data_IF_344954185109
#
_entry.id   IF_344954185109
#
_cell.length_a   1.000
_cell.length_b   1.000
_cell.length_c   1.000
_cell.angle_alpha   90.00
_cell.angle_beta   90.00
_cell.angle_gamma   90.00
#
_symmetry.space_group_name_H-M   'P 1'
#
loop_
_entity.id
_entity.type
_entity.pdbx_description
1 polymer ?
#
# COMPACT_ATOMS: atom_id res chain seq x y z
N UNK A 1 -38.07 -78.73 -8.82
CA UNK A 1 -36.67 -79.43 -8.66
C UNK A 1 -35.53 -78.89 -8.60
N UNK A 2 -34.97 -78.46 -7.47
CA UNK A 2 -33.41 -78.57 -7.36
C UNK A 2 -32.32 -77.62 -7.47
N UNK A 3 -31.58 -76.43 -7.31
CA UNK A 3 -31.43 -76.53 -5.89
C UNK A 3 -29.64 -75.87 -6.21
N UNK A 4 -29.74 -75.66 -5.35
CA UNK A 4 -28.76 -74.95 -4.58
C UNK A 4 -26.84 -75.20 -5.17
N UNK A 5 -26.34 -74.12 -4.81
CA UNK A 5 -24.87 -73.86 -3.95
C UNK A 5 -24.55 -72.58 -3.97
N UNK A 6 -24.16 -72.34 -2.77
CA UNK A 6 -23.65 -71.31 -1.91
C UNK A 6 -21.84 -71.53 -2.34
N UNK A 7 -21.08 -70.51 -2.36
CA UNK A 7 -19.73 -70.78 -2.48
C UNK A 7 -19.37 -69.15 -2.21
N UNK A 8 -18.94 -69.04 -0.84
CA UNK A 8 -18.46 -67.70 -0.05
C UNK A 8 -16.88 -67.50 -0.88
N UNK A 9 -16.65 -65.82 -1.27
CA UNK A 9 -15.12 -65.74 -1.37
C UNK A 9 -15.42 -64.51 -0.78
N UNK A 10 -13.90 -64.52 0.33
CA UNK A 10 -13.77 -63.35 0.85
C UNK A 10 -13.17 -62.04 0.08
N UNK A 11 -13.46 -60.87 0.25
CA UNK A 11 -13.25 -59.85 -0.30
C UNK A 11 -12.56 -59.30 0.92
N UNK A 12 -10.76 -59.12 0.45
CA UNK A 12 -10.07 -58.27 1.15
C UNK A 12 -10.10 -56.56 1.02
N UNK A 13 -10.78 -55.90 1.87
CA UNK A 13 -10.44 -54.55 1.66
C UNK A 13 -9.50 -53.73 2.14
N UNK A 14 -8.69 -53.07 1.05
CA UNK A 14 -7.40 -52.23 1.27
C UNK A 14 -8.01 -50.89 1.53
N UNK A 15 -8.58 -50.52 2.37
CA UNK A 15 -8.49 -49.05 2.67
C UNK A 15 -7.35 -48.78 2.47
N UNK A 16 -7.75 -47.50 1.49
CA UNK A 16 -6.78 -46.50 0.69
C UNK A 16 -7.71 -45.36 1.62
N UNK A 17 -7.09 -44.62 2.74
CA UNK A 17 -7.38 -43.07 3.39
C UNK A 17 -7.16 -42.39 2.66
N UNK A 18 -7.64 -41.91 1.62
CA UNK A 18 -7.21 -40.91 0.68
C UNK A 18 -7.50 -39.43 1.38
N UNK A 19 -6.70 -38.65 2.59
CA UNK A 19 -6.85 -37.92 2.62
C UNK A 19 -7.10 -36.29 1.56
N UNK A 20 -8.35 -36.22 1.18
CA UNK A 20 -8.31 -34.76 0.60
C UNK A 20 -8.21 -33.94 1.03
N UNK A 21 -7.40 -33.03 1.43
CA UNK A 21 -7.41 -31.66 2.02
C UNK A 21 -8.17 -30.64 1.15
N UNK A 22 -9.51 -30.87 1.42
CA UNK A 22 -9.89 -29.73 0.38
C UNK A 22 -9.66 -28.50 1.35
N UNK A 23 -8.46 -27.27 0.65
CA UNK A 23 -8.75 -26.51 0.83
C UNK A 23 -9.65 -25.40 0.63
N UNK A 24 -10.73 -25.51 1.80
CA UNK A 24 -11.73 -24.88 1.45
C UNK A 24 -11.07 -23.47 1.67
N UNK A 25 -11.57 -22.87 0.31
CA UNK A 25 -11.38 -21.31 0.22
C UNK A 25 -12.30 -20.94 1.46
N UNK A 26 -12.04 -19.88 2.53
CA UNK A 26 -13.09 -19.47 3.34
C UNK A 26 -13.77 -17.99 2.87
N UNK A 27 -14.63 -18.34 1.58
CA UNK A 27 -15.06 -17.02 1.58
C UNK A 27 -15.16 -16.53 3.16
N UNK A 28 -14.78 -15.19 2.97
CA UNK A 28 -15.20 -14.81 4.48
C UNK A 28 -16.38 -14.49 4.64
N UNK A 29 -17.38 -15.32 5.44
CA UNK A 29 -19.07 -14.41 5.76
C UNK A 29 -18.61 -12.85 6.29
N UNK A 30 -19.35 -12.38 5.38
CA UNK A 30 -19.88 -10.57 5.95
C UNK A 30 -19.93 -10.01 7.11
N UNK A 31 -18.72 -9.88 7.65
CA UNK A 31 -18.98 -8.89 9.23
C UNK A 31 -19.98 -8.56 9.34
N UNK A 32 -20.61 -8.35 10.64
CA UNK A 32 -22.11 -7.29 10.94
C UNK A 32 -20.96 -6.04 11.21
N UNK A 33 -22.22 -5.08 10.78
CA UNK A 33 -21.79 -3.71 11.43
C UNK A 33 -20.55 -3.49 12.76
N UNK A 34 -19.91 -2.75 12.55
CA UNK A 34 -18.65 -2.70 13.51
C UNK A 34 -17.73 -4.15 13.58
N UNK A 35 -17.67 -5.02 12.56
CA UNK A 35 -16.18 -6.13 12.99
C UNK A 35 -15.41 -4.99 11.89
N UNK A 36 -14.29 -5.33 12.68
CA UNK A 36 -13.06 -4.93 12.67
C UNK A 36 -12.87 -5.30 11.32
N UNK A 37 -11.80 -4.55 10.05
CA UNK A 37 -12.00 -4.70 8.83
C UNK A 37 -10.76 -5.87 8.56
N UNK A 38 -10.69 -6.40 7.67
CA UNK A 38 -9.75 -7.36 7.54
C UNK A 38 -9.71 -7.71 5.57
N UNK A 39 -8.72 -6.53 5.60
CA UNK A 39 -8.38 -6.42 4.10
C UNK A 39 -7.55 -8.00 4.19
N UNK A 40 -7.09 -7.61 2.63
CA UNK A 40 -6.11 -9.86 2.55
C UNK A 40 -4.88 -8.93 3.38
N UNK A 41 -4.37 -10.04 4.39
CA UNK A 41 -3.33 -9.91 5.34
C UNK A 41 -2.07 -9.57 4.33
N UNK A 42 -0.94 -9.22 5.03
CA UNK A 42 0.69 -9.48 4.36
C UNK A 42 0.62 -10.63 3.84
N UNK A 43 0.21 -10.99 2.32
CA UNK A 43 1.34 -12.54 1.77
C UNK A 43 2.62 -12.90 2.18
N UNK A 44 3.24 -13.86 2.33
CA UNK A 44 3.78 -14.25 2.35
C UNK A 44 5.21 -14.33 1.54
N UNK A 45 6.05 -14.32 1.85
CA UNK A 45 6.80 -13.88 0.63
C UNK A 45 6.84 -15.25 -0.63
N UNK A 46 6.42 -16.94 -0.01
CA UNK A 46 6.56 -17.75 -0.45
C UNK A 46 5.40 -17.99 -0.67
N UNK A 47 5.12 -18.54 -1.53
CA UNK A 47 3.57 -19.22 -1.87
C UNK A 47 3.24 -20.35 -1.20
N UNK A 48 2.23 -21.36 -1.01
CA UNK A 48 1.91 -22.32 -0.77
C UNK A 48 2.77 -23.75 -1.10
N UNK A 49 2.53 -23.52 -2.62
CA UNK A 49 3.46 -24.54 -3.54
C UNK A 49 5.06 -24.43 -3.60
N UNK A 50 5.34 -23.38 -2.57
CA UNK A 50 6.63 -23.63 -2.51
C UNK A 50 7.53 -23.09 -3.77
N UNK A 51 6.74 -21.69 -4.38
CA UNK A 51 7.20 -21.12 -5.41
C UNK A 51 9.20 -21.13 -5.14
N UNK A 52 9.94 -20.39 -6.45
CA UNK A 52 11.05 -20.27 -6.39
C UNK A 52 11.94 -19.74 -4.88
N UNK A 53 11.55 -19.09 -4.07
CA UNK A 53 11.41 -18.63 -2.70
C UNK A 53 11.08 -19.68 -1.51
N UNK A 54 12.36 -19.93 -0.91
CA UNK A 54 12.26 -20.53 0.28
C UNK A 54 12.92 -20.05 1.21
N UNK A 55 12.41 -19.58 2.31
CA UNK A 55 13.32 -18.76 3.59
C UNK A 55 14.60 -19.96 3.66
N UNK A 56 15.60 -19.10 4.11
CA UNK A 56 16.67 -19.39 4.29
C UNK A 56 16.56 -20.37 5.47
N UNK A 57 17.44 -21.55 5.44
CA UNK A 57 17.08 -22.40 6.83
C UNK A 57 17.77 -22.31 7.62
N UNK A 58 17.78 -22.20 8.90
CA UNK A 58 18.24 -21.74 10.37
C UNK A 58 17.54 -20.08 10.84
N UNK A 59 18.48 -19.79 11.57
CA UNK A 59 18.63 -18.08 11.97
C UNK A 59 19.00 -17.74 11.22
N UNK A 60 18.79 -16.34 11.46
CA UNK A 60 19.11 -14.78 10.54
C UNK A 60 19.33 -14.26 11.99
N UNK A 61 20.99 -13.19 12.19
CA UNK A 61 20.98 -12.32 13.20
C UNK A 61 21.28 -11.04 12.51
N UNK A 62 20.52 -10.29 12.51
CA UNK A 62 20.36 -8.92 12.27
C UNK A 62 21.58 -8.02 13.21
N UNK A 63 22.60 -7.75 13.05
CA UNK A 63 23.41 -6.84 14.21
C UNK A 63 23.19 -5.23 14.12
N UNK A 64 22.15 -4.22 14.40
CA UNK A 64 21.95 -3.09 13.94
C UNK A 64 22.69 -2.17 14.98
N UNK A 65 23.61 -1.25 14.55
CA UNK A 65 24.07 0.02 15.36
C UNK A 65 23.33 0.85 15.93
N UNK A 66 22.43 1.33 15.09
CA UNK A 66 20.70 1.97 15.47
C UNK A 66 19.56 1.31 15.06
N UNK A 67 18.60 1.41 15.49
CA UNK A 67 17.34 0.57 15.32
C UNK A 67 16.46 1.98 15.57
N UNK A 68 15.48 1.98 14.64
CA UNK A 68 14.49 2.86 14.69
C UNK A 68 12.95 2.30 15.24
N UNK A 69 12.66 2.80 16.55
CA UNK A 69 11.78 1.86 17.28
C UNK A 69 10.71 2.91 16.66
N UNK A 70 9.64 2.38 15.58
CA UNK A 70 8.77 2.88 14.96
C UNK A 70 7.31 3.71 16.05
N UNK A 71 7.41 2.74 17.20
CA UNK A 71 5.93 3.31 18.04
C UNK A 71 6.34 4.66 18.72
N UNK A 72 7.77 4.23 19.13
CA UNK A 72 8.17 5.60 19.99
C UNK A 72 8.58 6.69 19.18
N UNK A 73 9.18 6.87 17.33
CA UNK A 73 9.69 7.80 17.40
C UNK A 73 11.41 7.49 17.59
N UNK A 74 11.61 6.49 18.10
CA UNK A 74 13.21 6.64 18.18
C UNK A 74 14.53 6.10 17.90
N UNK A 75 15.36 6.16 18.13
CA UNK A 75 16.68 5.40 17.68
C UNK A 75 17.11 4.65 19.20
N UNK A 76 17.22 3.55 18.96
CA UNK A 76 17.36 2.45 19.96
C UNK A 76 19.29 2.08 19.68
N UNK A 77 20.25 2.37 20.51
CA UNK A 77 21.58 1.58 19.66
C UNK A 77 21.62 0.43 20.27
N UNK A 78 22.47 -0.31 19.85
CA UNK A 78 23.36 -1.65 19.68
C UNK A 78 22.38 -2.73 19.63
N UNK A 79 20.93 -2.66 18.92
CA UNK A 79 20.52 -3.83 18.63
C UNK A 79 20.24 -5.02 17.87
N UNK A 80 20.06 -6.08 18.55
CA UNK A 80 19.93 -7.68 17.72
C UNK A 80 18.48 -7.85 17.53
N UNK A 81 18.29 -8.05 15.91
CA UNK A 81 17.06 -8.82 15.37
C UNK A 81 17.36 -10.64 15.00
N UNK A 82 16.44 -11.04 15.77
CA UNK A 82 16.77 -12.86 15.24
C UNK A 82 15.91 -12.87 14.19
N UNK A 83 15.60 -13.58 13.34
CA UNK A 83 14.75 -14.03 12.30
C UNK A 83 14.41 -15.64 11.94
N UNK A 84 14.03 -16.14 12.17
CA UNK A 84 13.41 -17.54 11.68
C UNK A 84 12.48 -17.60 10.51
N UNK A 85 12.71 -17.98 9.33
CA UNK A 85 11.85 -18.23 8.03
C UNK A 85 11.48 -17.11 7.87
N UNK A 86 10.33 -15.96 7.40
CA UNK A 86 10.23 -14.52 7.35
C UNK A 86 9.64 -13.94 8.57
N UNK A 87 9.64 -14.68 9.97
CA UNK A 87 9.82 -13.52 10.76
C UNK A 87 10.55 -13.19 11.92
N UNK A 88 10.48 -12.45 12.65
CA UNK A 88 11.23 -11.60 13.64
C UNK A 88 11.03 -12.42 15.01
N UNK A 89 11.54 -13.45 15.56
CA UNK A 89 11.38 -14.32 16.48
C UNK A 89 11.75 -13.06 18.06
N UNK A 90 13.18 -12.67 17.47
CA UNK A 90 13.56 -12.22 19.15
C UNK A 90 13.72 -10.50 18.59
N UNK A 91 13.98 -9.29 19.31
CA UNK A 91 14.40 -7.95 19.01
C UNK A 91 15.04 -7.80 20.60
N UNK A 92 16.21 -7.37 20.39
CA UNK A 92 16.66 -6.36 21.87
C UNK A 92 18.25 -6.03 22.19
N UNK A 93 18.57 -5.24 23.57
CA UNK A 93 19.66 -5.03 23.22
C UNK A 93 20.85 -6.32 22.75
N UNK A 94 21.92 -5.56 21.67
CA UNK A 94 23.06 -6.81 21.75
C UNK A 94 23.17 -8.01 22.98
N UNK A 95 23.34 -6.78 23.77
CA UNK A 95 23.80 -7.58 25.30
C UNK A 95 23.31 -8.36 25.94
N UNK A 96 21.92 -8.51 25.61
CA UNK A 96 21.07 -9.42 25.83
C UNK A 96 20.34 -10.37 25.11
N UNK A 97 20.54 -10.44 23.57
CA UNK A 97 19.89 -11.23 22.72
C UNK A 97 21.29 -12.36 22.02
N UNK A 98 20.73 -13.44 22.97
CA UNK A 98 21.47 -14.47 22.36
C UNK A 98 22.10 -14.81 20.98
N UNK A 99 22.83 -14.21 20.65
CA UNK A 99 23.07 -14.87 19.06
C UNK A 99 23.34 -16.33 19.32
N UNK A 100 22.33 -16.97 18.02
CA UNK A 100 22.68 -18.85 18.28
C UNK A 100 24.08 -18.92 17.32
N UNK A 101 25.00 -20.06 17.79
CA UNK A 101 26.16 -20.38 17.28
C UNK A 101 25.86 -20.61 15.48
N UNK A 102 24.92 -21.17 15.01
CA UNK A 102 24.92 -21.27 13.47
C UNK A 102 24.23 -20.55 12.83
N UNK A 103 23.71 -19.38 13.79
CA UNK A 103 22.94 -17.98 13.01
C UNK A 103 23.98 -17.36 12.00
N UNK A 104 23.47 -17.28 10.73
CA UNK A 104 23.60 -16.22 9.60
C UNK A 104 23.82 -15.08 10.48
N UNK A 105 25.08 -14.35 10.44
CA UNK A 105 24.96 -13.22 10.60
C UNK A 105 25.06 -11.84 9.95
N UNK A 106 24.36 -10.93 9.77
CA UNK A 106 24.12 -9.73 8.64
C UNK A 106 24.61 -8.50 9.86
N UNK A 107 25.31 -8.35 9.30
CA UNK A 107 26.34 -7.06 10.09
C UNK A 107 26.15 -5.61 10.04
N UNK A 108 25.23 -4.90 10.28
CA UNK A 108 24.36 -3.98 10.69
C UNK A 108 24.91 -2.73 11.27
N UNK A 109 26.03 -2.89 12.29
CA UNK A 109 26.44 -2.16 13.23
C UNK A 109 26.93 -0.65 12.78
N UNK A 110 27.08 -0.06 12.16
CA UNK A 110 27.54 0.62 11.44
C UNK A 110 25.92 1.74 10.94
N UNK A 111 25.19 0.98 10.36
CA UNK A 111 24.02 1.38 9.98
C UNK A 111 22.60 1.52 10.28
N UNK A 112 21.64 2.21 10.51
CA UNK A 112 20.34 2.75 10.78
C UNK A 112 19.67 1.60 10.29
N UNK A 113 19.37 0.70 11.16
CA UNK A 113 18.43 -0.32 10.81
C UNK A 113 16.47 0.65 10.82
N UNK A 114 15.67 0.01 10.14
CA UNK A 114 13.99 0.67 9.88
C UNK A 114 13.37 -0.63 9.92
N UNK A 115 12.16 -0.48 9.95
CA UNK A 115 11.45 -1.43 9.55
C UNK A 115 11.03 -0.85 7.87
N UNK A 116 10.38 -1.77 6.96
CA UNK A 116 10.55 -1.41 5.70
C UNK A 116 9.52 -1.26 5.42
N UNK A 117 9.89 0.67 4.44
CA UNK A 117 9.13 1.27 3.79
C UNK A 117 7.33 0.82 3.49
N UNK A 118 6.34 1.56 3.84
CA UNK A 118 5.09 1.32 3.17
C UNK A 118 4.76 2.14 2.31
N UNK A 119 4.45 2.30 1.42
CA UNK A 119 3.80 3.37 -0.02
C UNK A 119 2.08 2.95 -0.06
N UNK A 120 1.43 4.00 1.03
CA UNK A 120 0.00 4.12 1.07
C UNK A 120 -0.82 4.55 -0.46
N UNK A 121 0.01 5.11 -1.26
CA UNK A 121 -0.53 5.47 -2.95
C UNK A 121 0.28 5.33 -3.95
N UNK A 122 0.18 4.13 -4.55
CA UNK A 122 1.03 4.34 -5.82
C UNK A 122 0.29 3.65 -7.02
N UNK A 123 0.24 3.85 -8.05
CA UNK A 123 0.02 3.02 -8.91
C UNK A 123 1.15 2.41 -9.96
N UNK A 124 0.68 1.05 -10.03
CA UNK A 124 2.27 0.01 -10.49
C UNK A 124 2.13 0.64 -12.29
N UNK A 125 1.12 0.59 -12.68
CA UNK A 125 0.32 0.61 -13.99
C UNK A 125 0.95 2.32 -14.59
N UNK A 126 1.59 2.40 -15.69
CA UNK A 126 1.41 3.77 -15.98
C UNK A 126 0.41 3.74 -17.36
N UNK A 127 -0.10 5.00 -17.27
CA UNK A 127 -1.48 5.01 -18.22
C UNK A 127 -0.79 4.55 -19.52
N UNK A 128 -1.73 3.93 -20.20
CA UNK A 128 -1.37 2.83 -21.36
C UNK A 128 -1.15 4.29 -22.38
N UNK A 129 -0.37 3.82 -23.53
CA UNK A 129 0.32 4.80 -24.08
C UNK A 129 -0.75 4.16 -25.59
N UNK A 130 -1.14 4.83 -26.78
CA UNK A 130 -1.65 4.42 -28.06
C UNK A 130 -0.58 3.09 -28.35
N UNK A 131 -0.99 1.76 -28.45
CA UNK A 131 -0.94 0.62 -28.90
C UNK A 131 -0.25 -0.26 -28.19
N UNK A 132 0.01 0.38 -26.76
CA UNK A 132 0.29 -0.44 -25.63
C UNK A 132 -0.36 -1.85 -25.76
N UNK A 133 0.12 -2.85 -25.79
CA UNK A 133 -0.63 -4.26 -25.29
C UNK A 133 -0.93 -4.33 -23.90
N UNK A 134 -1.87 -5.24 -22.95
CA UNK A 134 -2.15 -5.31 -21.41
C UNK A 134 -0.88 -6.19 -21.46
N UNK A 135 -0.25 -7.17 -22.20
CA UNK A 135 1.10 -8.07 -21.15
C UNK A 135 2.58 -6.61 -21.86
N UNK A 136 2.46 -5.80 -22.54
CA UNK A 136 3.42 -5.24 -22.14
C UNK A 136 3.02 -4.09 -20.94
N UNK A 137 2.01 -3.83 -20.70
CA UNK A 137 1.49 -2.81 -19.41
C UNK A 137 1.98 -3.48 -18.42
N UNK A 138 1.65 -4.82 -18.29
CA UNK A 138 1.96 -5.81 -16.96
C UNK A 138 3.42 -6.29 -16.84
N UNK A 139 4.28 -6.10 -17.85
CA UNK A 139 5.86 -6.31 -17.54
C UNK A 139 6.16 -4.67 -17.06
N UNK A 140 5.46 -4.24 -17.65
CA UNK A 140 6.31 -2.29 -17.04
C UNK A 140 6.17 -2.30 -15.15
N UNK A 141 4.20 -2.75 -15.26
CA UNK A 141 4.27 -2.71 -13.71
C UNK A 141 4.56 -3.47 -12.82
N UNK A 142 5.24 -4.78 -12.82
CA UNK A 142 6.18 -5.86 -12.54
C UNK A 142 7.49 -5.24 -12.19
N UNK A 143 7.95 -4.23 -13.51
CA UNK A 143 9.46 -4.07 -13.47
C UNK A 143 9.13 -2.19 -12.36
N UNK A 144 8.09 -1.81 -12.22
CA UNK A 144 7.92 -0.75 -10.96
C UNK A 144 8.07 -1.22 -10.34
N UNK A 145 7.16 -2.05 -9.73
CA UNK A 145 7.33 -2.56 -8.59
C UNK A 145 8.83 -3.38 -7.39
N UNK A 146 9.04 -4.02 -8.94
CA UNK A 146 10.75 -4.09 -8.35
C UNK A 146 11.45 -3.01 -7.81
N UNK A 147 11.08 -2.07 -8.90
CA UNK A 147 11.75 -0.63 -8.47
C UNK A 147 11.50 -0.34 -6.82
N UNK A 148 10.59 -0.65 -7.07
CA UNK A 148 9.97 0.20 -5.41
C UNK A 148 10.57 -0.57 -3.97
N UNK A 149 10.66 -1.92 -4.63
CA UNK A 149 11.31 -3.05 -3.11
C UNK A 149 12.63 -2.59 -3.20
N UNK A 150 13.28 -2.19 -4.55
CA UNK A 150 14.18 -2.07 -4.37
C UNK A 150 15.04 -0.63 -3.49
N UNK A 151 13.80 0.09 -3.51
CA UNK A 151 14.44 1.59 -2.63
C UNK A 151 13.51 1.57 -1.58
N UNK A 152 13.60 0.47 -0.99
CA UNK A 152 12.99 0.46 0.38
C UNK A 152 11.90 0.49 0.76
N UNK A 153 10.64 0.04 -0.36
CA UNK A 153 9.19 -0.06 0.23
C UNK A 153 8.94 -1.86 0.16
N UNK A 154 8.73 -2.05 1.03
CA UNK A 154 8.28 -3.27 1.45
C UNK A 154 6.86 -3.94 1.44
N UNK A 155 6.22 -2.88 1.51
CA UNK A 155 4.86 -2.70 1.37
C UNK A 155 4.36 -1.61 0.90
N UNK A 156 3.20 -2.06 -0.29
CA UNK A 156 2.59 -0.81 -0.64
C UNK A 156 1.13 -1.32 -1.26
N UNK A 157 -0.10 -0.06 -1.44
CA UNK A 157 -1.12 0.21 -1.57
C UNK A 157 -1.74 0.49 -3.42
N UNK A 158 -1.82 -0.12 -4.35
CA UNK A 158 -1.84 0.02 -5.57
C UNK A 158 -3.75 1.11 -5.57
N UNK A 159 -3.55 2.13 -6.03
CA UNK A 159 -4.98 3.08 -6.40
C UNK A 159 -5.53 2.92 -7.44
N UNK A 160 -5.53 1.79 -8.20
CA UNK A 160 -6.17 2.05 -9.48
C UNK A 160 -5.22 1.07 -10.43
N UNK A 161 -5.81 0.02 -10.84
CA UNK A 161 -5.15 -0.76 -12.04
C UNK A 161 -4.98 0.41 -13.66
N UNK A 162 -5.13 1.96 -13.99
CA UNK A 162 -4.85 2.91 -14.63
C UNK A 162 -5.28 1.97 -16.28
N UNK A 163 -6.64 1.67 -16.26
CA UNK A 163 -7.06 1.04 -17.43
C UNK A 163 -6.79 -0.31 -17.72
N UNK A 164 -6.34 -1.31 -16.59
CA UNK A 164 -6.11 -2.76 -16.73
C UNK A 164 -6.86 -3.74 -16.00
N UNK A 165 -8.29 -2.89 -15.85
CA UNK A 165 -9.02 -4.06 -15.20
C UNK A 165 -8.57 -4.22 -13.67
N UNK A 166 -8.88 -5.92 -13.56
CA UNK A 166 -8.06 -6.19 -12.17
C UNK A 166 -7.06 -6.76 -12.52
N UNK A 167 -5.61 -6.65 -12.97
CA UNK A 167 -4.65 -6.93 -13.41
C UNK A 167 -3.73 -6.57 -12.40
N UNK A 168 -3.91 -5.50 -11.24
CA UNK A 168 -2.82 -5.42 -9.90
C UNK A 168 -3.53 -6.60 -9.27
N UNK A 169 -4.88 -7.64 -9.35
CA UNK A 169 -5.29 -8.22 -8.21
C UNK A 169 -4.64 -9.79 -8.65
N UNK A 170 -3.91 -9.96 -9.88
CA UNK A 170 -2.86 -10.92 -10.85
C UNK A 170 -1.75 -10.82 -9.85
N UNK A 171 -1.51 -9.67 -10.22
CA UNK A 171 0.12 -9.18 -9.98
C UNK A 171 0.35 -9.69 -8.31
N UNK A 172 -0.28 -8.87 -7.50
CA UNK A 172 -0.59 -9.33 -5.94
C UNK A 172 -0.86 -10.73 -5.91
N UNK A 173 -1.16 -11.33 -6.57
CA UNK A 173 -1.51 -13.03 -6.41
C UNK A 173 -0.36 -13.99 -6.67
N UNK A 174 0.16 -13.15 -7.72
CA UNK A 174 1.29 -13.86 -8.04
C UNK A 174 2.66 -13.27 -7.55
N UNK A 175 3.03 -12.01 -6.68
CA UNK A 175 4.16 -11.71 -5.95
C UNK A 175 3.79 -12.87 -4.69
N UNK A 176 2.22 -12.87 -3.94
CA UNK A 176 1.94 -13.93 -2.76
C UNK A 176 2.19 -15.66 -2.92
N UNK A 177 2.52 -15.62 -4.80
CA UNK A 177 2.58 -17.24 -4.77
C UNK A 177 4.36 -17.10 -5.13
N UNK A 178 4.99 -16.13 -4.67
CA UNK A 178 6.29 -16.15 -4.71
C UNK A 178 6.75 -16.21 -6.42
N UNK A 179 5.83 -15.86 -7.30
CA UNK A 179 6.25 -16.15 -8.79
C UNK A 179 6.73 -14.85 -9.24
N UNK A 180 6.75 -13.74 -8.31
CA UNK A 180 7.50 -12.73 -9.07
C UNK A 180 8.05 -11.65 -7.26
N UNK A 181 9.40 -11.10 -7.40
CA UNK A 181 9.49 -10.15 -6.88
C UNK A 181 8.98 -9.03 -6.59
N UNK A 182 8.14 -8.03 -5.87
CA UNK A 182 7.49 -7.07 -5.25
C UNK A 182 7.16 -6.89 -3.98
N UNK A 183 6.81 -5.43 -3.75
CA UNK A 183 6.32 -5.50 -2.20
C UNK A 183 5.31 -6.00 -1.56
N UNK A 184 4.76 -6.57 -0.48
CA UNK A 184 3.86 -7.08 -0.11
C UNK A 184 2.51 -6.14 -0.23
N UNK A 185 1.46 -6.46 -0.80
CA UNK A 185 0.62 -5.54 -1.49
C UNK A 185 -0.94 -5.64 -1.47
N UNK A 186 -1.62 -4.57 -1.87
CA UNK A 186 -3.08 -4.07 -1.77
C UNK A 186 -3.54 -3.57 -2.78
N UNK A 187 -4.33 -3.74 -3.65
CA UNK A 187 -4.97 -3.24 -4.41
C UNK A 187 -6.35 -2.90 -4.73
N UNK A 188 -6.65 -2.24 -5.63
CA UNK A 188 -8.02 -1.78 -5.41
C UNK A 188 -8.33 -1.64 -7.01
N UNK A 189 -8.24 -2.38 -7.78
CA UNK A 189 -8.45 -3.05 -9.42
C UNK A 189 -9.26 -1.57 -10.14
N UNK A 190 -9.69 -1.47 -10.87
CA UNK A 190 -10.72 -0.45 -11.26
C UNK A 190 -11.17 0.70 -10.24
N UNK A 191 -10.59 1.95 -10.80
CA UNK A 191 -11.54 2.97 -10.13
C UNK A 191 -13.31 3.18 -9.90
N UNK A 192 -14.25 3.31 -9.40
CA UNK A 192 -15.55 3.29 -9.82
C UNK A 192 -15.78 4.57 -9.79
N UNK A 193 -16.17 4.95 -10.68
CA UNK A 193 -16.63 6.74 -11.41
C UNK A 193 -17.95 7.06 -11.59
N UNK A 194 -18.13 8.36 -11.57
CA UNK A 194 -19.73 8.62 -12.04
C UNK A 194 -19.70 8.40 -13.20
N UNK A 195 -20.59 8.06 -14.09
CA UNK A 195 -20.97 8.18 -15.00
C UNK A 195 -22.02 9.47 -15.84
N UNK A 196 -22.23 10.29 -15.12
CA UNK A 196 -22.90 11.52 -15.62
C UNK A 196 -21.70 12.79 -16.37
N UNK A 197 -22.82 13.71 -16.65
CA UNK A 197 -21.90 14.86 -17.08
C UNK A 197 -20.40 15.29 -17.08
N UNK A 198 -20.18 14.88 -15.47
CA UNK A 198 -18.96 15.44 -15.31
C UNK A 198 -17.85 14.67 -14.99
N UNK A 199 -18.14 13.10 -15.71
CA UNK A 199 -17.10 12.35 -15.90
C UNK A 199 -15.78 12.97 -17.64
N UNK A 200 -14.98 12.89 -16.54
CA UNK A 200 -13.74 12.92 -17.73
C UNK A 200 -13.28 11.95 -19.16
N UNK A 201 -12.54 12.45 -19.83
CA UNK A 201 -12.41 11.25 -20.95
C UNK A 201 -11.92 9.76 -20.29
N UNK A 202 -10.86 9.93 -19.29
CA UNK A 202 -10.30 9.01 -18.81
C UNK A 202 -11.46 8.67 -17.62
N UNK A 203 -11.71 9.00 -17.14
CA UNK A 203 -13.42 7.95 -16.55
C UNK A 203 -14.16 7.27 -17.50
N UNK A 204 -14.38 7.55 -18.67
CA UNK A 204 -15.08 6.94 -19.60
C UNK A 204 -14.39 6.24 -20.26
N UNK A 205 -13.59 5.86 -20.22
CA UNK A 205 -12.50 4.26 -20.37
C UNK A 205 -13.04 3.27 -19.90
N UNK A 206 -13.94 2.33 -20.13
CA UNK A 206 -14.37 1.63 -19.38
C UNK A 206 -13.23 0.56 -18.42
N UNK A 207 -12.06 0.51 -18.96
CA UNK A 207 -10.82 -0.23 -18.37
C UNK A 207 -10.30 0.61 -17.40
N UNK A 208 -10.56 2.07 -17.76
CA UNK A 208 -9.99 2.67 -16.48
C UNK A 208 -10.72 3.03 -15.35
N UNK A 209 -12.63 2.84 -15.48
CA UNK A 209 -12.73 2.85 -14.32
C UNK A 209 -14.58 2.47 -14.91
N UNK A 210 -15.18 1.95 -13.38
CA UNK A 210 -16.06 1.24 -13.70
C UNK A 210 -17.17 2.39 -13.73
N UNK A 211 -17.87 2.93 -14.49
CA UNK A 211 -19.61 3.98 -14.60
C UNK A 211 -20.49 3.83 -13.41
N UNK A 212 -21.16 4.15 -12.65
CA UNK A 212 -22.13 3.94 -11.49
C UNK A 212 -22.96 5.58 -12.39
N UNK A 213 -24.29 5.16 -11.75
CA UNK A 213 -25.63 5.96 -12.49
C UNK A 213 -26.55 6.20 -11.48
N UNK A 214 -26.42 5.21 -10.55
CA UNK A 214 -27.62 5.16 -9.28
C UNK A 214 -27.07 4.70 -8.14
N UNK A 215 -28.06 4.66 -7.07
CA UNK A 215 -27.33 3.52 -5.78
C UNK A 215 -27.22 2.73 -5.90
N UNK A 216 -28.02 1.67 -6.88
CA UNK A 216 -27.87 0.28 -7.01
C UNK A 216 -26.80 0.16 -7.85
N UNK A 217 -26.63 0.87 -8.69
CA UNK A 217 -25.26 0.31 -9.78
C UNK A 217 -24.05 0.76 -8.82
N UNK A 218 -24.25 1.78 -7.66
CA UNK A 218 -23.33 1.83 -6.99
C UNK A 218 -22.64 0.50 -6.10
N UNK A 219 -23.85 0.11 -5.46
CA UNK A 219 -23.43 -1.14 -4.96
C UNK A 219 -23.32 -2.08 -5.58
N UNK A 220 -23.76 -2.52 -6.82
CA UNK A 220 -23.61 -3.47 -7.53
C UNK A 220 -21.99 -3.26 -8.11
N UNK A 221 -21.63 -2.14 -7.69
CA UNK A 221 -20.12 -1.63 -8.80
C UNK A 221 -18.96 -2.02 -7.48
N UNK A 222 -19.65 -1.89 -6.26
CA UNK A 222 -18.36 -2.64 -4.76
C UNK A 222 -18.41 -3.92 -5.16
N UNK A 223 -19.42 -4.86 -4.55
CA UNK A 223 -19.75 -6.15 -4.86
C UNK A 223 -19.00 -6.50 -6.07
N UNK A 224 -18.88 -6.37 -7.29
CA UNK A 224 -17.73 -6.59 -8.35
C UNK A 224 -16.57 -6.75 -8.14
N UNK A 225 -16.24 -5.26 -7.36
CA UNK A 225 -14.78 -5.24 -7.23
C UNK A 225 -13.79 -6.15 -5.98
N UNK A 226 -15.36 -6.80 -5.18
CA UNK A 226 -14.93 -7.38 -3.93
C UNK A 226 -14.69 -8.82 -4.63
N UNK A 227 -15.67 -9.09 -5.78
CA UNK A 227 -15.52 -11.00 -6.27
C UNK A 227 -14.21 -10.75 -6.91
N UNK A 228 -14.04 -10.04 -7.62
CA UNK A 228 -12.57 -9.77 -7.91
C UNK A 228 -11.40 -9.71 -7.53
N UNK A 229 -11.41 -9.79 -5.66
CA UNK A 229 -10.88 -9.72 -5.12
C UNK A 229 -9.80 -8.40 -4.83
N UNK A 230 -10.19 -6.85 -5.04
CA UNK A 230 -10.12 -5.89 -4.00
C UNK A 230 -9.86 -6.01 -3.20
N UNK A 231 -8.74 -5.15 -2.51
CA UNK A 231 -8.59 -5.07 -1.14
C UNK A 231 -9.47 -3.56 -0.45
N UNK A 232 -9.11 -2.84 -1.43
CA UNK A 232 -9.82 -1.40 -1.43
C UNK A 232 -10.84 -1.55 -2.23
N UNK A 233 -11.45 0.11 -1.99
CA UNK A 233 -12.35 0.51 -3.26
C UNK A 233 -12.16 1.83 -3.75
N UNK A 234 -11.71 2.30 -4.37
CA UNK A 234 -10.74 3.28 -5.29
C UNK A 234 -12.56 4.14 -5.86
N UNK A 235 -12.77 5.63 -5.33
CA UNK A 235 -13.87 6.28 -5.62
C UNK A 235 -13.10 7.59 -6.08
N UNK A 236 -13.93 8.30 -7.17
CA UNK A 236 -13.32 9.98 -7.69
C UNK A 236 -14.24 10.72 -7.16
N UNK A 237 -14.81 11.20 -6.15
CA UNK A 237 -15.77 12.32 -5.59
C UNK A 237 -15.46 13.85 -6.43
N UNK A 238 -14.31 13.90 -6.38
CA UNK A 238 -13.97 15.47 -6.70
C UNK A 238 -12.55 14.93 -8.23
N UNK A 239 -12.23 15.46 -8.66
CA UNK A 239 -11.30 15.06 -10.47
C UNK A 239 -10.70 15.89 -10.97
N UNK A 240 -11.42 17.35 -10.63
CA UNK A 240 -10.54 18.59 -11.62
C UNK A 240 -10.68 19.88 -10.52
N UNK A 241 -10.22 20.68 -11.00
CA UNK A 241 -10.28 22.32 -10.56
C UNK A 241 -9.99 23.14 -11.65
N UNK A 242 -10.69 24.73 -11.53
CA UNK A 242 -9.86 25.54 -12.36
C UNK A 242 -9.86 26.73 -11.31
N UNK A 243 -9.45 28.31 -11.83
CA UNK A 243 -8.97 29.32 -10.99
C UNK A 243 -9.77 30.33 -11.73
N UNK A 244 -10.61 30.67 -11.54
CA UNK A 244 -11.63 31.81 -11.72
C UNK A 244 -10.74 33.35 -11.52
N UNK A 245 -10.97 33.91 -12.92
CA UNK A 245 -10.40 35.29 -12.81
C UNK A 245 -10.63 36.04 -11.54
N UNK A 246 -10.91 35.55 -10.55
CA UNK A 246 -11.06 36.30 -9.08
C UNK A 246 -9.68 35.69 -8.28
N UNK A 247 -9.02 34.66 -9.19
CA UNK A 247 -8.26 33.63 -8.33
C UNK A 247 -8.60 32.75 -6.90
N UNK A 248 -10.18 32.58 -7.03
CA UNK A 248 -10.60 31.68 -6.47
C UNK A 248 -10.69 30.37 -7.38
N UNK A 249 -10.17 29.27 -6.06
CA UNK A 249 -10.22 27.83 -7.24
C UNK A 249 -11.89 27.11 -6.90
N UNK A 250 -11.90 26.73 -8.39
CA UNK A 250 -13.16 25.96 -8.21
C UNK A 250 -13.27 25.02 -8.57
N UNK A 251 -13.92 23.73 -7.97
CA UNK A 251 -13.01 22.06 -7.77
C UNK A 251 -14.79 21.79 -8.41
N UNK A 252 -14.41 20.55 -9.14
CA UNK A 252 -15.47 19.57 -9.87
C UNK A 252 -16.07 18.54 -9.03
N UNK A 253 -16.82 18.70 -8.57
CA UNK A 253 -17.27 17.24 -7.61
C UNK A 253 -18.29 16.43 -9.01
N UNK A 254 -17.74 14.81 -8.81
CA UNK A 254 -18.88 14.17 -9.39
C UNK A 254 -19.41 13.77 -8.93
N UNK A 255 -19.28 12.38 -7.90
CA UNK A 255 -20.85 12.05 -7.35
C UNK A 255 -22.05 12.95 -6.38
N UNK A 256 -23.46 12.17 -7.29
CA UNK A 256 -24.32 13.07 -6.12
C UNK A 256 -23.85 12.63 -4.42
N UNK A 257 -24.30 13.00 -3.64
CA UNK A 257 -23.96 12.71 -1.91
C UNK A 257 -24.72 10.85 -1.83
N UNK A 258 -25.70 11.22 -2.41
CA UNK A 258 -26.36 9.82 -1.69
C UNK A 258 -26.07 8.36 -2.88
N UNK A 259 -25.22 8.54 -3.68
CA UNK A 259 -24.68 7.87 -4.83
C UNK A 259 -23.17 7.55 -4.09
N UNK A 260 -22.44 8.62 -3.73
CA UNK A 260 -21.51 8.29 -2.81
C UNK A 260 -21.56 7.56 -1.79
N UNK A 261 -22.74 7.97 -1.08
CA UNK A 261 -22.70 7.53 0.55
C UNK A 261 -23.23 5.38 0.14
N UNK A 262 -23.84 5.53 -0.74
CA UNK A 262 -24.64 4.12 -0.67
C UNK A 262 -22.40 3.41 -1.21
N UNK A 263 -22.01 3.87 -2.07
CA UNK A 263 -20.59 3.39 -2.30
C UNK A 263 -19.89 3.12 -0.73
N UNK A 264 -19.75 4.01 0.01
CA UNK A 264 -19.07 3.79 1.09
C UNK A 264 -20.14 2.87 2.20
N UNK A 265 -21.15 3.08 1.99
CA UNK A 265 -22.17 2.05 2.77
C UNK A 265 -21.95 1.01 2.55
N UNK A 266 -21.67 0.29 1.44
CA UNK A 266 -21.96 -1.14 0.57
C UNK A 266 -20.76 -1.56 0.76
N UNK A 267 -19.48 -0.52 0.33
CA UNK A 267 -17.51 -1.08 0.99
C UNK A 267 -17.77 -1.25 2.45
N UNK A 268 -18.31 -0.56 3.36
CA UNK A 268 -18.46 -0.94 5.03
C UNK A 268 -19.06 -2.26 5.45
N UNK A 269 -20.39 -2.48 4.45
CA UNK A 269 -20.97 -3.48 4.65
C UNK A 269 -20.30 -4.72 4.56
N UNK A 270 -19.29 -4.53 3.31
CA UNK A 270 -18.52 -6.07 2.93
C UNK A 270 -17.14 -5.96 3.29
N UNK A 271 -17.16 -5.20 5.21
CA UNK A 271 -15.75 -4.93 5.83
C UNK A 271 -14.46 -4.54 4.93
N UNK A 272 -14.96 -3.84 3.60
CA UNK A 272 -13.62 -3.24 3.02
C UNK A 272 -13.68 -1.84 3.22
N UNK A 273 -12.49 -1.38 2.87
CA UNK A 273 -12.47 0.39 2.94
C UNK A 273 -12.74 1.41 1.29
N UNK A 274 -13.07 2.11 1.76
CA UNK A 274 -12.75 3.29 0.51
C UNK A 274 -11.86 4.59 0.72
N UNK A 275 -11.07 4.36 0.06
CA UNK A 275 -10.21 5.49 -1.23
C UNK A 275 -10.73 6.37 -1.48
N UNK A 276 -10.68 7.59 -0.90
CA UNK A 276 -11.33 8.81 -1.98
C UNK A 276 -10.27 9.85 -2.60
N UNK A 277 -10.37 9.95 -4.13
CA UNK A 277 -9.58 11.29 -4.48
C UNK A 277 -10.02 12.07 -4.87
N UNK A 278 -9.89 13.19 -4.28
CA UNK A 278 -10.90 14.39 -4.21
C UNK A 278 -9.53 15.72 -4.32
N UNK A 279 -9.77 16.47 -5.14
CA UNK A 279 -8.80 17.26 -5.61
C UNK A 279 -9.39 19.49 -4.49
N UNK A 280 -10.62 18.94 -4.09
CA UNK A 280 -11.37 20.00 -2.98
C UNK A 280 -12.60 20.62 -2.90
N UNK A 281 -12.89 21.33 -3.00
CA UNK A 281 -14.09 21.58 -2.40
C UNK A 281 -15.43 20.83 -2.15
N UNK A 282 -16.57 20.93 -2.89
CA UNK A 282 -17.90 20.02 -2.31
C UNK A 282 -17.51 18.51 -2.33
N UNK A 283 -16.79 17.76 -3.20
CA UNK A 283 -16.05 16.50 -3.67
C UNK A 283 -15.54 16.51 -2.47
N UNK A 284 -14.54 16.98 -1.96
CA UNK A 284 -14.00 16.72 -0.34
C UNK A 284 -14.95 16.65 0.49
N UNK A 285 -16.02 17.45 0.80
CA UNK A 285 -16.47 17.70 1.63
C UNK A 285 -17.33 16.67 1.98
N UNK A 286 -17.90 15.88 0.88
CA UNK A 286 -18.86 15.19 0.81
C UNK A 286 -17.98 13.72 0.87
N UNK A 287 -16.76 13.48 0.65
CA UNK A 287 -16.00 12.33 1.06
C UNK A 287 -16.07 12.13 2.46
N UNK A 288 -15.04 13.54 3.25
CA UNK A 288 -15.21 13.37 4.77
C UNK A 288 -16.52 12.86 5.12
N UNK A 289 -17.46 13.48 4.91
CA UNK A 289 -18.77 13.33 5.36
C UNK A 289 -19.60 12.19 5.40
N UNK A 290 -19.58 11.13 4.10
CA UNK A 290 -19.84 10.03 3.84
C UNK A 290 -18.97 9.04 4.16
N UNK A 291 -17.49 9.30 5.31
CA UNK A 291 -17.06 8.52 5.61
C UNK A 291 -16.03 7.66 4.82
N UNK A 292 -15.04 7.92 3.67
CA UNK A 292 -14.18 7.56 2.73
C UNK A 292 -12.75 7.30 3.99
N UNK A 293 -12.51 6.28 4.41
CA UNK A 293 -11.38 5.92 5.10
C UNK A 293 -10.13 6.41 4.78
N UNK A 294 -9.80 6.33 3.40
CA UNK A 294 -8.49 7.48 3.24
C UNK A 294 -9.03 8.70 2.24
N UNK A 295 -8.62 10.09 2.72
CA UNK A 295 -9.12 10.90 1.70
C UNK A 295 -7.47 11.44 1.21
N UNK A 296 -7.77 11.45 -0.40
CA UNK A 296 -6.26 11.27 -1.35
C UNK A 296 -6.43 12.91 -1.42
N UNK A 297 -5.09 13.39 -1.56
CA UNK A 297 -5.01 14.53 -1.89
C UNK A 297 -4.99 15.90 -0.91
N UNK A 298 -6.45 15.93 -1.38
CA UNK A 298 -7.71 17.25 -0.63
C UNK A 298 -6.41 17.93 -0.51
N UNK A 299 -6.40 18.94 -1.72
CA UNK A 299 -5.54 20.46 -2.03
C UNK A 299 -5.66 21.24 -0.94
N UNK A 300 -7.32 21.58 -0.79
CA UNK A 300 -7.61 22.44 0.54
C UNK A 300 -8.27 22.05 1.48
N UNK A 301 -7.98 20.91 2.31
CA UNK A 301 -8.17 20.41 3.19
C UNK A 301 -7.96 21.89 4.29
N UNK A 302 -9.16 22.16 5.09
CA UNK A 302 -9.12 23.06 6.11
C UNK A 302 -9.42 22.38 7.21
N UNK A 303 -9.33 23.33 8.76
CA UNK A 303 -9.13 22.62 10.50
C UNK A 303 -10.12 22.01 10.32
N UNK A 304 -11.21 22.47 10.49
CA UNK A 304 -12.85 21.96 10.80
C UNK A 304 -13.20 20.31 9.97
N UNK A 305 -12.59 20.27 8.37
CA UNK A 305 -12.40 19.06 8.03
C UNK A 305 -11.20 18.14 8.23
N UNK A 306 -10.40 18.59 9.16
CA UNK A 306 -9.19 17.68 9.54
C UNK A 306 -9.41 17.16 11.18
N UNK A 307 -10.42 18.16 11.81
CA UNK A 307 -10.39 17.93 13.26
C UNK A 307 -12.02 16.90 12.83
N UNK A 308 -13.30 16.71 11.72
CA UNK A 308 -13.94 16.07 11.54
C UNK A 308 -13.11 14.22 11.06
N UNK A 309 -12.03 14.29 10.18
CA UNK A 309 -11.65 13.13 9.78
C UNK A 309 -11.19 12.50 11.08
N UNK A 310 -10.26 13.45 12.20
CA UNK A 310 -10.07 13.19 13.30
C UNK A 310 -10.95 12.30 14.22
N UNK A 311 -12.63 12.95 13.99
CA UNK A 311 -13.72 12.44 15.18
C UNK A 311 -14.11 11.13 14.33
N UNK A 312 -14.12 11.39 12.76
CA UNK A 312 -14.63 9.69 12.35
C UNK A 312 -13.31 8.64 12.08
N UNK A 313 -11.92 9.07 12.73
CA UNK A 313 -10.91 7.72 12.46
C UNK A 313 -10.78 7.78 10.72
N UNK A 314 -11.01 8.89 9.90
CA UNK A 314 -10.51 8.95 8.72
C UNK A 314 -8.74 9.34 8.45
N UNK A 315 -8.29 9.03 7.67
CA UNK A 315 -6.68 9.35 7.43
C UNK A 315 -6.45 10.26 5.83
N UNK A 316 -6.06 10.69 5.94
CA UNK A 316 -5.43 11.60 5.15
C UNK A 316 -3.59 11.36 4.33
N UNK A 317 -3.90 10.96 3.49
CA UNK A 317 -2.69 10.79 2.20
C UNK A 317 -2.44 11.66 0.80
N UNK A 318 -1.66 12.82 1.56
CA UNK A 318 -1.54 13.97 0.03
C UNK A 318 -0.97 13.69 -1.14
N UNK A 319 -0.55 12.56 -0.95
CA UNK A 319 0.71 12.16 -2.05
C UNK A 319 1.22 13.85 -2.42
N UNK A 320 2.39 14.08 -1.65
CA UNK A 320 2.56 15.58 -1.60
C UNK A 320 3.75 15.71 -2.74
N UNK A 321 4.20 14.71 -2.81
CA UNK A 321 5.56 15.28 -4.28
C UNK A 321 5.32 14.90 -5.47
N UNK A 322 3.83 14.38 -5.64
CA UNK A 322 3.39 14.38 -6.76
C UNK A 322 2.47 15.12 -7.41
N UNK A 323 1.66 16.08 -6.56
CA UNK A 323 1.11 17.44 -6.89
C UNK A 323 2.14 18.59 -6.60
N UNK A 324 3.56 18.80 -6.19
CA UNK A 324 3.98 19.53 -6.02
C UNK A 324 5.33 19.52 -7.12
N UNK A 325 6.05 20.53 -7.12
CA UNK A 325 7.31 20.80 -8.08
C UNK A 325 8.33 19.08 -7.51
N UNK A 326 9.14 19.26 -8.53
CA UNK A 326 8.97 19.58 -10.31
C UNK A 326 7.82 18.44 -10.63
N UNK A 327 7.21 18.03 -9.95
CA UNK A 327 6.44 16.57 -10.66
C UNK A 327 5.08 16.61 -10.75
N UNK A 328 4.49 17.94 -10.58
CA UNK A 328 3.15 18.24 -11.24
C UNK A 328 2.81 18.14 -12.51
N UNK A 329 1.97 17.79 -13.22
CA UNK A 329 2.01 17.79 -14.52
C UNK A 329 1.69 19.52 -14.86
N UNK A 330 1.94 19.76 -15.94
CA UNK A 330 2.24 20.66 -16.80
C UNK A 330 0.68 21.00 -17.65
N UNK A 331 -0.01 19.91 -17.71
CA UNK A 331 -1.17 19.99 -18.47
C UNK A 331 -2.27 20.42 -17.56
N UNK A 332 -2.21 20.10 -16.08
CA UNK A 332 -3.04 21.28 -15.18
C UNK A 332 -2.78 22.26 -15.14
N UNK A 333 -1.94 23.25 -15.57
CA UNK A 333 -1.22 24.40 -15.74
C UNK A 333 -1.73 25.19 -16.83
N UNK A 334 -1.71 24.69 -17.72
CA UNK A 334 -2.31 25.66 -19.10
C UNK A 334 -3.53 26.03 -19.15
N UNK A 335 -4.26 24.96 -18.57
CA UNK A 335 -5.66 25.61 -18.97
C UNK A 335 -6.55 26.01 -17.75
N UNK A 336 -5.89 25.83 -16.41
CA UNK A 336 -6.37 26.57 -15.43
C UNK A 336 -5.72 27.38 -14.40
N UNK A 337 -4.14 27.56 -15.17
CA UNK A 337 -3.35 29.28 -14.88
C UNK A 337 -2.78 28.91 -13.17
N UNK A 338 -2.72 27.35 -12.95
CA UNK A 338 -2.62 27.01 -11.72
C UNK A 338 -1.82 26.43 -11.06
N UNK A 339 -0.96 25.62 -11.20
CA UNK A 339 0.00 24.70 -10.40
C UNK A 339 0.97 26.03 -9.69
N UNK A 340 0.98 26.69 -9.83
CA UNK A 340 1.77 27.67 -8.97
C UNK A 340 0.71 28.68 -7.92
N UNK A 341 -0.41 28.76 -8.27
CA UNK A 341 -1.61 29.34 -7.30
C UNK A 341 -1.71 27.82 -6.20
N UNK A 342 -1.99 26.72 -7.07
CA UNK A 342 -2.30 25.67 -6.42
C UNK A 342 -1.14 25.05 -4.77
N UNK A 343 0.10 24.84 -5.76
CA UNK A 343 1.02 24.87 -4.34
C UNK A 343 1.24 25.29 -2.95
N UNK A 344 1.13 26.41 -3.00
CA UNK A 344 1.20 27.34 -1.77
C UNK A 344 0.01 27.07 -1.58
N UNK A 345 -1.37 26.56 -1.53
CA UNK A 345 -2.20 26.31 -0.81
C UNK A 345 -2.71 25.05 -0.68
N UNK A 346 -1.85 24.19 -1.29
CA UNK A 346 -1.90 22.59 -0.74
C UNK A 346 -0.70 21.84 0.50
N UNK A 347 0.69 23.10 0.26
CA UNK A 347 1.63 23.15 1.42
C UNK A 347 0.72 24.07 2.41
N UNK A 348 0.08 24.74 2.50
CA UNK A 348 -0.44 25.27 3.50
C UNK A 348 -1.79 24.41 4.03
N UNK A 349 -1.88 23.55 3.45
CA UNK A 349 -2.83 22.31 3.76
C UNK A 349 -2.26 21.03 4.47
N UNK A 350 -1.19 20.49 3.79
CA UNK A 350 -0.26 19.27 4.35
C UNK A 350 0.18 19.77 5.20
N UNK A 351 0.92 21.25 6.11
CA UNK A 351 1.71 21.54 7.12
C UNK A 351 0.37 21.80 7.98
N UNK A 352 -0.57 22.48 7.87
CA UNK A 352 -2.00 21.94 8.70
C UNK A 352 -2.31 20.71 9.36
N UNK A 353 -2.46 19.56 8.22
CA UNK A 353 -2.60 18.47 8.57
C UNK A 353 -1.26 17.81 9.34
N UNK A 354 -0.70 17.94 8.96
CA UNK A 354 0.79 17.09 9.90
C UNK A 354 0.68 18.05 11.37
N UNK A 355 0.26 19.26 11.65
CA UNK A 355 0.10 19.75 13.02
C UNK A 355 -1.04 19.25 13.63
N UNK A 356 -2.11 18.97 13.13
CA UNK A 356 -3.47 18.23 13.84
C UNK A 356 -3.25 17.38 14.42
N UNK A 357 -3.19 17.39 15.68
CA UNK A 357 -3.49 16.13 16.79
C UNK A 357 -4.15 15.23 16.93
N UNK A 358 -3.97 13.79 16.43
CA UNK A 358 -4.82 12.89 16.11
C UNK A 358 -4.86 12.45 14.93
N UNK A 359 -4.81 13.29 13.89
CA UNK A 359 -4.79 12.91 12.45
C UNK A 359 -4.30 11.99 12.15
N UNK A 360 -4.69 10.69 11.06
CA UNK A 360 -3.41 10.08 10.52
C UNK A 360 -2.85 10.54 9.09
N UNK A 361 -1.89 11.12 9.08
CA UNK A 361 -1.06 11.18 8.06
C UNK A 361 -0.47 10.46 7.36
N UNK A 362 -0.68 10.04 6.40
CA UNK A 362 -0.10 8.83 5.59
C UNK A 362 1.05 9.32 4.85
N UNK A 363 2.30 8.28 4.28
CA UNK A 363 2.79 8.34 3.28
C UNK A 363 2.81 7.52 2.20
N UNK A 364 1.91 8.20 1.02
CA UNK A 364 1.22 7.13 -0.08
C UNK A 364 2.07 8.72 -1.33
N UNK A 365 2.87 7.96 -2.09
CA UNK A 365 3.66 9.01 -3.12
C UNK A 365 3.11 9.18 -4.38
N UNK A 366 1.62 8.53 -4.71
CA UNK A 366 0.83 8.70 -6.04
C UNK A 366 2.01 8.58 -7.08
N UNK A 367 3.17 7.52 -7.19
CA UNK A 367 4.01 7.56 -7.99
C UNK A 367 3.28 6.65 -9.27
N UNK A 368 3.29 6.82 -10.75
CA UNK A 368 2.69 6.39 -11.51
C UNK A 368 3.80 6.17 -12.95
N UNK A 369 4.97 6.32 -12.57
CA UNK A 369 5.66 5.96 -13.57
C UNK A 369 5.80 7.13 -15.16
N UNK A 370 4.81 7.58 -15.09
CA UNK A 370 5.15 8.59 -16.45
C UNK A 370 5.44 9.91 -15.61
N UNK A 371 4.80 10.75 -14.76
CA UNK A 371 5.16 12.48 -14.49
C UNK A 371 6.03 11.78 -12.82
N UNK A 372 6.06 10.59 -11.74
CA UNK A 372 6.51 10.58 -10.79
C UNK A 372 7.17 9.19 -11.04
N UNK A 373 8.56 9.09 -11.24
CA UNK A 373 9.43 7.56 -11.38
C UNK A 373 9.40 6.93 -10.34
N UNK A 374 8.73 5.47 -10.44
CA UNK A 374 8.86 4.30 -9.35
C UNK A 374 10.33 4.27 -8.93
N UNK A 375 10.66 3.93 -7.05
CA UNK A 375 12.33 4.26 -6.87
C UNK A 375 12.53 5.00 -6.13
N UNK A 376 11.80 6.50 -6.57
CA UNK A 376 11.83 7.87 -6.06
C UNK A 376 11.08 8.26 -4.76
N UNK A 377 10.55 7.27 -4.01
CA UNK A 377 9.25 7.58 -3.14
C UNK A 377 9.39 8.25 -1.55
N UNK A 378 10.90 8.26 -1.53
CA UNK A 378 11.72 8.34 -0.89
C UNK A 378 11.52 9.95 -0.53
N UNK A 379 11.50 10.62 -1.35
CA UNK A 379 11.40 12.37 -1.58
C UNK A 379 10.11 12.45 -0.51
N UNK A 380 8.44 11.94 -0.71
CA UNK A 380 7.81 11.92 0.02
C UNK A 380 8.22 12.35 1.81
N UNK A 381 8.93 11.58 2.30
CA UNK A 381 9.90 11.97 3.43
C UNK A 381 10.48 13.45 3.52
N UNK A 382 11.10 13.74 2.30
CA UNK A 382 12.34 15.21 2.58
C UNK A 382 10.54 16.05 2.71
N UNK A 383 9.77 15.90 1.67
CA UNK A 383 8.93 17.18 1.63
C UNK A 383 7.91 17.14 2.72
N UNK A 384 7.64 16.03 3.65
CA UNK A 384 6.98 16.13 4.70
C UNK A 384 7.68 17.05 5.96
N UNK A 385 9.00 16.76 5.67
CA UNK A 385 9.90 17.59 6.46
C UNK A 385 10.08 18.88 6.93
N UNK A 386 10.49 19.13 5.06
CA UNK A 386 11.21 20.29 4.83
C UNK A 386 9.71 21.17 4.65
N UNK A 387 8.85 20.66 3.62
CA UNK A 387 7.98 21.56 3.46
C UNK A 387 6.41 21.89 4.21
N UNK A 388 6.27 20.71 5.13
CA UNK A 388 4.86 21.07 6.02
C UNK A 388 5.56 20.90 6.97
N UNK A 389 6.98 21.02 7.66
CA UNK A 389 7.21 21.55 8.93
C UNK A 389 6.88 20.06 9.81
N UNK A 390 7.08 18.53 9.11
CA UNK A 390 6.36 17.55 10.14
C UNK A 390 8.23 16.57 10.78
N UNK A 391 8.32 16.91 12.02
CA UNK A 391 9.38 15.86 12.70
C UNK A 391 10.00 15.01 11.01
N UNK A 392 11.31 14.80 11.23
CA UNK A 392 11.66 13.05 10.95
C UNK A 392 11.11 11.84 11.10
N UNK A 393 11.15 12.05 12.81
CA UNK A 393 10.62 11.04 13.44
C UNK A 393 9.13 10.80 12.64
N UNK A 394 8.14 11.70 12.78
CA UNK A 394 6.69 11.83 13.02
C UNK A 394 6.89 11.32 11.16
N UNK A 395 7.16 11.72 10.29
CA UNK A 395 7.72 11.26 8.84
C UNK A 395 8.01 9.76 8.61
N UNK A 396 9.31 9.37 9.45
CA UNK A 396 8.84 7.87 9.69
C UNK A 396 8.02 7.16 10.09
N UNK A 397 7.20 7.40 11.14
CA UNK A 397 6.01 6.55 11.63
C UNK A 397 4.84 6.89 10.85
N UNK A 398 4.97 7.85 9.79
CA UNK A 398 3.45 7.99 8.74
C UNK A 398 4.34 6.52 8.07
N UNK A 399 4.94 6.40 7.30
CA UNK A 399 5.43 5.88 6.56
C UNK A 399 5.82 4.30 6.80
N UNK A 400 5.64 3.74 8.48
CA UNK A 400 5.49 2.37 8.70
C UNK A 400 4.58 2.34 9.79
N UNK A 401 4.33 2.73 10.94
CA UNK A 401 3.16 1.99 11.82
C UNK A 401 1.77 3.02 11.34
N UNK A 402 1.78 3.88 10.83
CA UNK A 402 0.43 4.59 10.24
C UNK A 402 -0.02 4.06 9.26
N UNK A 403 0.89 3.48 8.35
CA UNK A 403 0.53 3.32 7.14
C UNK A 403 0.11 1.78 7.37
N UNK A 404 1.09 1.29 8.17
CA UNK A 404 0.42 0.14 8.48
C UNK A 404 -0.97 -0.37 9.17
N UNK A 405 -1.53 0.61 9.97
CA UNK A 405 -2.89 0.31 10.84
C UNK A 405 -3.37 1.09 9.96
N UNK A 406 -3.77 2.04 8.82
CA UNK A 406 -4.67 2.44 7.90
C UNK A 406 -5.24 1.22 7.35
N UNK A 407 -3.69 0.49 6.53
CA UNK A 407 -3.94 -0.88 5.90
C UNK A 407 -4.43 -1.99 6.42
N UNK A 408 -4.60 -1.61 7.97
CA UNK A 408 -5.11 -2.72 8.49
C UNK A 408 -4.06 -4.22 9.05
N UNK A 409 -2.89 -3.50 8.58
CA UNK A 409 -1.65 -4.41 8.59
C UNK A 409 -1.13 -4.40 10.24
N UNK A 410 -1.25 -3.54 10.90
CA UNK A 410 -0.50 -3.07 12.70
C UNK A 410 0.37 -4.03 13.11
N UNK A 411 -0.51 -5.49 12.92
CA UNK A 411 0.01 -6.49 13.58
C UNK A 411 1.11 -7.43 12.57
N UNK A 412 1.27 -6.86 11.25
CA UNK A 412 2.04 -7.94 10.76
C UNK A 412 3.58 -7.10 10.00
N UNK A 413 3.52 -5.84 9.64
CA UNK A 413 4.65 -4.87 9.33
C UNK A 413 4.52 -3.55 10.23
N UNK A 414 5.27 -2.43 9.58
CA UNK A 414 5.82 -1.14 10.36
C UNK A 414 6.32 -1.23 11.49
N UNK A 415 6.60 -2.53 12.11
CA UNK A 415 7.72 -1.86 13.10
C UNK A 415 8.79 -3.49 13.18
N UNK A 416 9.57 -2.94 13.93
CA UNK A 416 10.88 -4.54 14.09
C UNK A 416 10.31 -4.40 15.24
N UNK A 417 9.55 -5.66 15.24
CA UNK A 417 9.17 -6.84 16.57
C UNK A 417 8.30 -7.87 16.49
N UNK A 418 8.58 -8.83 17.57
CA UNK A 418 8.54 -10.14 17.32
C UNK A 418 7.55 -11.19 17.24
N UNK A 419 7.08 -11.51 16.08
CA UNK A 419 6.15 -11.66 15.44
C UNK A 419 6.04 -11.67 14.15
N UNK A 420 5.97 -10.12 13.93
CA UNK A 420 6.34 -8.82 12.71
C UNK A 420 6.83 -10.12 11.64
N UNK A 421 6.75 -9.73 9.69
CA UNK A 421 7.72 -10.05 9.08
C UNK A 421 8.59 -9.36 9.16
N UNK A 422 9.96 -9.95 8.59
CA UNK A 422 11.16 -9.48 8.75
C UNK A 422 11.26 -8.75 7.78
N UNK A 423 10.63 -7.80 7.42
CA UNK A 423 11.02 -6.37 6.37
C UNK A 423 11.58 -5.39 6.94
N UNK A 424 13.20 -5.43 6.34
CA UNK A 424 14.09 -4.45 7.08
C UNK A 424 14.61 -3.59 6.24
N UNK A 425 14.58 -2.43 5.99
CA UNK A 425 15.97 -1.41 5.57
C UNK A 425 17.08 -0.89 6.74
N UNK A 426 18.34 -0.85 5.37
CA UNK A 426 19.42 0.12 6.27
C UNK A 426 19.80 1.44 5.77
N UNK A 427 20.08 2.20 6.05
CA UNK A 427 21.03 3.21 5.52
C UNK A 427 22.21 4.08 6.44
N UNK A 428 23.33 4.54 5.85
CA UNK A 428 24.38 4.49 6.90
C UNK A 428 23.91 5.92 7.62
N UNK A 429 23.20 6.66 7.74
CA UNK A 429 23.32 7.76 8.36
C UNK A 429 22.00 7.23 9.44
N UNK A 430 21.60 8.93 10.30
CA UNK A 430 20.41 8.78 10.95
C UNK A 430 19.87 9.23 10.32
N UNK A 431 18.41 9.08 10.23
CA UNK A 431 17.40 9.74 8.90
C UNK A 431 16.16 10.01 9.76
N UNK A 432 16.69 10.24 11.22
CA UNK A 432 15.94 11.52 12.07
C UNK A 432 16.82 12.57 12.31
N UNK A 433 18.04 12.62 12.00
CA UNK A 433 18.65 14.34 12.37
C UNK A 433 18.87 14.89 10.17
N UNK A 434 18.71 13.83 9.76
CA UNK A 434 18.78 14.31 7.78
C UNK A 434 17.98 13.02 7.40
N UNK A 435 16.24 13.43 7.11
CA UNK A 435 15.71 12.21 6.70
C UNK A 435 15.84 12.24 5.02
N UNK A 436 16.69 12.73 4.55
CA UNK A 436 17.48 12.69 2.62
C UNK A 436 18.00 10.90 2.76
N UNK A 437 18.75 10.76 4.29
CA UNK A 437 19.05 9.17 4.36
C UNK A 437 18.61 8.37 3.81
N UNK A 438 17.01 8.16 3.67
CA UNK A 438 15.77 7.67 3.04
C UNK A 438 16.55 7.16 1.53
N UNK A 439 17.03 7.74 0.66
CA UNK A 439 17.35 8.48 -0.62
C UNK A 439 18.11 7.37 -1.21
N UNK A 440 18.70 7.07 0.07
CA UNK A 440 20.55 6.49 -0.26
C UNK A 440 20.21 5.04 0.54
N UNK A 441 19.18 4.20 0.08
CA UNK A 441 19.38 2.84 0.33
C UNK A 441 20.12 2.12 0.56
N UNK A 442 20.67 1.17 1.22
CA UNK A 442 21.94 0.41 1.50
C UNK A 442 21.59 -1.05 1.29
N UNK A 443 20.14 -0.92 1.95
CA UNK A 443 19.89 -2.67 2.66
C UNK A 443 18.53 -2.74 2.23
N UNK A 444 18.14 -3.69 1.75
CA UNK A 444 16.51 -3.73 1.72
C UNK A 444 16.56 -5.74 2.07
N UNK A 445 15.53 -5.71 2.92
CA UNK A 445 15.20 -7.04 3.06
C UNK A 445 13.75 -7.38 3.36
N UNK A 446 13.50 -8.51 3.07
CA UNK A 446 11.88 -8.88 2.52
C UNK A 446 11.43 -9.85 3.09
N UNK A 447 10.53 -10.40 4.34
CA UNK A 447 10.06 -11.81 5.24
C UNK A 447 12.13 -12.22 4.98
N UNK A 448 12.69 -11.81 5.64
CA UNK A 448 14.21 -11.83 5.97
C UNK A 448 14.97 -12.80 4.52
N UNK A 449 14.40 -12.59 3.44
CA UNK A 449 15.51 -12.39 2.06
C UNK A 449 15.83 -11.31 1.57
N UNK A 450 17.11 -10.78 1.55
CA UNK A 450 17.76 -9.77 1.12
C UNK A 450 17.57 -9.54 -0.10
N UNK A 451 16.70 -8.48 -0.31
CA UNK A 451 16.81 -8.01 -1.87
C UNK A 451 17.93 -7.23 -2.39
N UNK A 452 18.29 -6.58 -1.04
CA UNK A 452 19.59 -5.46 -1.69
C UNK A 452 20.24 -5.88 -0.92
N UNK A 453 21.82 -5.47 -1.05
CA UNK A 453 23.01 -5.06 0.22
C UNK A 453 23.94 -4.21 -1.24
N UNK A 454 23.67 -3.42 -1.04
CA UNK A 454 25.34 -2.95 -1.67
C UNK A 454 25.99 -2.40 -0.96
N UNK A 455 26.58 -2.77 0.08
CA UNK A 455 28.08 -2.61 1.07
C UNK A 455 29.04 -3.26 0.49
N UNK A 456 28.05 -4.60 0.42
CA UNK A 456 28.68 -5.34 -0.55
C UNK A 456 29.38 -5.44 -2.16
N UNK A 457 31.27 -5.45 -2.31
CA UNK A 457 31.27 -5.62 -3.85
C UNK A 457 30.31 -6.36 -4.57
N UNK A 458 29.89 -5.78 -5.67
CA UNK A 458 29.14 -6.48 -6.62
C UNK A 458 30.23 -7.92 -7.40
N UNK A 459 29.92 -8.49 -6.79
CA UNK A 459 30.72 -9.76 -7.38
C UNK A 459 30.84 -10.11 -8.73
N UNK A 460 31.79 -10.43 -9.44
CA UNK A 460 31.74 -10.27 -11.19
C UNK A 460 31.35 -11.55 -11.45
N UNK A 461 30.01 -12.25 -10.93
CA UNK A 461 29.56 -13.46 -10.94
C UNK A 461 27.83 -13.19 -11.18
N UNK A 462 27.67 -12.73 -12.19
CA UNK A 462 27.13 -12.02 -12.99
C UNK A 462 26.53 -12.13 -14.60
N UNK A 463 27.53 -12.86 -14.84
CA UNK A 463 27.64 -12.57 -16.37
C UNK A 463 26.98 -14.03 -17.07
#
# INVERSE_FOLDING_TARGET
MSGTSMRRSAAIAVGAAGALLTTVLHAQEPGGPGAPWRGAGPQPCFGPDGGTYRPAAGVIAVRAGRLFDSRRGELLSDQVVLIEGERITEVGAAAQVKIPADARVIDLSRETVLPGLIDAHTHMFNYPKPGMSRETSTLIAIHNLQADLRAGFTAARDMSSHSNGYADVDIRNAISQGRIDGPRFQVAGRGIVWGGATATATQKNPLAGLPVHAEDDARAAVREHVEHGADWIKLYPGGAYAFLGTGEAKYVMTYPLPVLQALIDETHRLNHKAACHVLGGEGQKNAIVAGCDTVEHAFDLNQEQADLMVVKGLAYDPTFVRYTEPYMDDNDTKATGGKYRMIPIFVKAVAMAAATKGLKVMIGSGVDGATFPHGAQALEFEWFVKRAGMSPARALQSGTVINAEVMGWQNEVGAIEKGKYADLIAVSGDPTADITQLQRMEVVMKGGKLIRDDRLPRSAAAR
#
